data_IF_741525952237
#
_entry.id   IF_741525952237
#
_cell.length_a   1.000
_cell.length_b   1.000
_cell.length_c   1.000
_cell.angle_alpha   90.00
_cell.angle_beta   90.00
_cell.angle_gamma   90.00
#
_symmetry.space_group_name_H-M   'P 1'
#
loop_
_entity.id
_entity.type
_entity.pdbx_description
1 polymer ?
#
# COMPACT_ATOMS: atom_id res chain seq x y z
N UNK A 1 -15.75 8.57 -7.18
CA UNK A 1 -15.34 7.90 -5.88
C UNK A 1 -13.74 7.98 -6.16
N UNK A 2 -13.33 8.28 -5.90
CA UNK A 2 -11.78 8.22 -5.98
C UNK A 2 -11.26 6.72 -5.72
N UNK A 3 -10.76 5.91 -6.27
CA UNK A 3 -10.01 4.26 -5.93
C UNK A 3 -8.44 4.86 -5.21
N UNK A 4 -8.54 4.01 -3.92
CA UNK A 4 -7.47 3.95 -3.42
C UNK A 4 -6.45 2.97 -3.91
N UNK A 5 -4.92 3.56 -3.75
CA UNK A 5 -4.03 3.32 -4.90
C UNK A 5 -4.07 4.19 -6.60
N UNK A 6 -4.95 5.21 -6.45
CA UNK A 6 -4.60 6.11 -8.07
C UNK A 6 -3.95 7.34 -7.61
N UNK A 7 -3.59 8.14 -8.26
CA UNK A 7 -3.12 9.76 -8.27
C UNK A 7 -3.94 10.49 -7.17
N UNK A 8 -5.37 10.23 -7.48
CA UNK A 8 -5.98 11.43 -6.63
C UNK A 8 -5.90 10.66 -4.90
N UNK A 9 -5.98 9.57 -4.82
CA UNK A 9 -5.71 8.76 -3.60
C UNK A 9 -4.40 7.63 -3.17
N UNK A 10 -3.37 7.76 -3.24
CA UNK A 10 -2.26 7.10 -2.87
C UNK A 10 -2.93 6.23 -1.77
N UNK A 11 -2.40 5.52 -1.35
CA UNK A 11 -2.01 4.24 -0.48
C UNK A 11 -0.87 4.87 0.41
N UNK A 12 -0.87 4.99 1.73
CA UNK A 12 -0.40 5.26 2.36
C UNK A 12 0.40 4.23 3.57
N UNK A 13 1.50 3.44 3.70
CA UNK A 13 2.22 2.79 3.92
C UNK A 13 3.01 3.09 4.98
N UNK A 14 3.16 2.67 6.40
CA UNK A 14 3.85 2.61 7.32
C UNK A 14 4.96 1.36 7.79
N UNK A 15 6.20 1.32 7.58
CA UNK A 15 6.78 0.22 7.75
C UNK A 15 8.13 0.57 9.12
N UNK A 16 8.58 -0.27 9.68
CA UNK A 16 10.22 0.08 10.07
C UNK A 16 11.46 -0.34 9.59
N UNK A 17 11.00 -0.37 8.81
CA UNK A 17 12.41 -1.25 7.42
C UNK A 17 12.49 -0.16 6.40
N UNK A 18 13.49 -0.14 5.56
CA UNK A 18 13.65 0.01 4.27
C UNK A 18 13.19 -1.05 3.39
N UNK A 19 14.04 -2.26 3.94
CA UNK A 19 13.79 -3.26 2.99
C UNK A 19 12.22 -3.91 2.81
N UNK A 20 11.60 -3.91 3.93
CA UNK A 20 9.94 -3.55 3.68
C UNK A 20 9.23 -2.44 3.06
N UNK A 21 10.05 -1.61 3.00
CA UNK A 21 9.05 -0.15 2.07
C UNK A 21 9.44 -1.11 1.09
N UNK A 22 10.78 -1.48 0.46
CA UNK A 22 10.96 -1.34 -1.01
C UNK A 22 10.85 -2.51 -1.69
N UNK A 23 10.31 -3.64 -0.90
CA UNK A 23 9.49 -4.99 -1.41
C UNK A 23 7.95 -4.59 -1.41
N UNK A 24 7.56 -3.69 -0.86
CA UNK A 24 6.17 -3.39 -0.62
C UNK A 24 5.86 -2.37 -1.75
N UNK A 25 6.97 -1.73 -1.75
CA UNK A 25 6.67 -0.50 -3.31
C UNK A 25 6.68 -1.36 -4.35
N UNK A 26 7.82 -2.18 -4.99
CA UNK A 26 8.03 -3.13 -5.65
C UNK A 26 6.60 -3.66 -6.19
N UNK A 27 5.81 -4.56 -5.11
CA UNK A 27 4.46 -5.07 -5.19
C UNK A 27 3.66 -4.52 -5.55
N UNK A 28 3.76 -3.08 -4.91
CA UNK A 28 2.81 -1.84 -5.46
C UNK A 28 3.00 -0.97 -6.90
N UNK A 29 3.93 -1.25 -6.84
CA UNK A 29 4.27 -0.94 -8.48
C UNK A 29 4.09 -1.83 -9.85
N UNK A 30 4.12 -2.54 -9.05
CA UNK A 30 3.92 -3.96 -10.23
C UNK A 30 2.49 -4.34 -10.51
N UNK A 31 1.27 -3.56 -9.36
CA UNK A 31 0.03 -3.50 -9.58
C UNK A 31 0.05 -2.54 -10.21
N UNK A 32 0.57 -1.71 -10.31
CA UNK A 32 0.08 -0.13 -11.20
C UNK A 32 -0.79 0.81 -9.89
N UNK A 33 0.07 0.57 -8.55
CA UNK A 33 -0.91 1.11 -7.64
C UNK A 33 0.47 2.50 -7.16
N UNK A 34 -0.56 3.37 -7.28
CA UNK A 34 0.16 4.23 -5.96
C UNK A 34 0.17 4.41 -4.97
N UNK A 35 1.80 4.54 -4.03
CA UNK A 35 1.93 4.25 -2.83
C UNK A 35 2.72 5.31 -2.20
N UNK A 36 2.97 5.67 -0.93
CA UNK A 36 3.97 6.43 -0.54
C UNK A 36 4.05 5.63 0.83
N UNK A 37 4.97 5.36 1.01
CA UNK A 37 5.84 4.53 2.59
C UNK A 37 6.61 5.52 3.08
N UNK A 38 6.29 5.52 4.24
CA UNK A 38 6.92 5.88 5.51
C UNK A 38 7.57 4.72 6.06
N UNK A 39 8.99 4.96 6.22
CA UNK A 39 10.14 4.49 7.57
C UNK A 39 10.04 5.10 8.57
N UNK A 40 9.36 4.27 9.39
CA UNK A 40 9.43 5.14 11.05
C UNK A 40 9.13 4.30 11.85
N UNK A 41 10.36 3.93 12.58
CA UNK A 41 10.73 2.33 13.29
C UNK A 41 10.04 2.89 15.07
N UNK A 42 10.10 4.39 15.21
CA UNK A 42 8.96 5.02 16.32
C UNK A 42 7.50 4.23 16.48
N UNK A 43 6.84 4.48 15.56
CA UNK A 43 5.28 4.23 15.50
C UNK A 43 5.15 2.54 14.86
N UNK A 44 3.89 2.46 15.02
CA UNK A 44 3.64 0.65 14.66
C UNK A 44 3.61 0.99 13.18
N UNK A 45 4.03 0.49 12.42
CA UNK A 45 3.33 -0.30 11.03
C UNK A 45 2.13 -0.27 10.76
N UNK A 46 1.53 0.51 9.69
CA UNK A 46 0.47 0.54 9.00
C UNK A 46 0.24 -0.09 7.85
N UNK A 47 -0.32 -1.19 8.16
CA UNK A 47 -0.46 -1.57 6.41
C UNK A 47 -2.02 -1.64 6.18
N UNK A 48 -2.70 -0.75 6.54
CA UNK A 48 -4.26 -0.94 6.62
C UNK A 48 -4.51 -0.47 5.19
N UNK A 49 -4.04 0.49 4.49
CA UNK A 49 -4.55 0.39 2.88
C UNK A 49 -3.76 -0.47 2.07
N UNK A 50 -2.74 -1.42 2.29
CA UNK A 50 -2.29 -2.45 1.57
C UNK A 50 -3.57 -3.72 1.58
N UNK A 51 -3.84 -3.84 3.13
CA UNK A 51 -4.98 -4.74 2.88
C UNK A 51 -5.52 -4.63 2.38
N UNK A 52 -6.30 -2.90 2.17
CA UNK A 52 -7.27 -2.49 1.43
C UNK A 52 -7.30 -2.81 -0.25
N UNK A 53 -5.83 -2.25 -0.56
CA UNK A 53 -5.87 -3.12 -2.10
C UNK A 53 -6.05 -4.08 -2.41
N UNK A 54 -5.27 -4.98 -1.57
CA UNK A 54 -5.48 -6.20 -1.82
C UNK A 54 -6.85 -6.80 -1.38
N UNK A 55 -7.57 -6.55 -0.65
CA UNK A 55 -8.80 -7.05 -0.36
C UNK A 55 -10.15 -6.71 -1.29
N UNK A 56 -9.87 -5.33 -2.01
CA UNK A 56 -10.55 -5.19 -3.13
C UNK A 56 -10.41 -5.88 -4.94
N UNK A 57 -9.16 -6.49 -4.47
CA UNK A 57 -8.84 -7.31 -5.84
C UNK A 57 -9.72 -8.33 -5.83
N UNK A 58 -9.97 -8.96 -4.32
CA UNK A 58 -10.56 -10.29 -4.39
C UNK A 58 -12.51 -10.09 -4.27
N UNK A 59 -13.15 -8.70 -4.31
CA UNK A 59 -14.42 -8.79 -4.95
C UNK A 59 -14.75 -8.99 -6.42
N UNK A 60 -13.69 -9.37 -7.42
CA UNK A 60 -14.56 -9.89 -8.90
C UNK A 60 -14.34 -11.05 -9.24
N UNK A 61 -14.03 -12.37 -7.96
CA UNK A 61 -15.03 -13.57 -8.66
C UNK A 61 -16.18 -14.08 -7.89
N UNK A 62 -17.46 -13.65 -8.04
CA UNK A 62 -18.47 -14.11 -7.26
C UNK A 62 -19.74 -13.90 -8.38
#
# INVERSE_FOLDING_TARGET
MSKLGSNARPAVLRVHSEEKATDLYQVCEEMGWKVIINIDSDKPEDLSDYHRLIGKSRSLFS
#
